data_IF_112513412485
#
_entry.id   IF_112513412485
#
_cell.length_a   1.000
_cell.length_b   1.000
_cell.length_c   1.000
_cell.angle_alpha   90.00
_cell.angle_beta   90.00
_cell.angle_gamma   90.00
#
_symmetry.space_group_name_H-M   'P 1'
#
loop_
_entity.id
_entity.type
_entity.pdbx_description
1 polymer ?
#
# COMPACT_ATOMS: atom_id res chain seq x y z
N UNK A 1 -13.73 24.04 -12.72
CA UNK A 1 -12.70 23.44 -13.27
C UNK A 1 -13.25 22.50 -13.86
N UNK A 2 -12.24 22.63 -15.27
CA UNK A 2 -12.51 21.36 -16.78
C UNK A 2 -12.01 20.54 -16.43
N UNK A 3 -12.19 19.18 -16.29
CA UNK A 3 -11.76 17.86 -16.65
C UNK A 3 -11.52 17.57 -18.26
N UNK A 4 -10.55 16.49 -18.61
CA UNK A 4 -10.84 15.75 -20.02
C UNK A 4 -11.25 14.61 -19.86
N UNK A 5 -12.04 14.20 -20.62
CA UNK A 5 -12.98 13.41 -20.72
C UNK A 5 -13.30 12.77 -22.24
N UNK A 6 -13.37 11.77 -22.48
CA UNK A 6 -13.36 10.83 -23.69
C UNK A 6 -15.16 11.30 -23.97
N UNK A 7 -15.15 12.10 -25.38
CA UNK A 7 -16.48 11.69 -26.31
C UNK A 7 -16.81 10.98 -26.79
N UNK A 8 -18.06 10.53 -27.61
CA UNK A 8 -18.63 9.27 -28.12
C UNK A 8 -18.14 8.82 -29.07
N UNK A 9 -17.10 9.56 -29.55
CA UNK A 9 -16.37 9.47 -30.90
C UNK A 9 -15.48 9.10 -30.49
N UNK A 10 -14.51 9.24 -28.99
CA UNK A 10 -13.19 9.39 -28.63
C UNK A 10 -12.39 10.52 -28.40
N UNK A 11 -13.12 11.35 -29.15
CA UNK A 11 -12.65 12.91 -29.07
C UNK A 11 -12.43 13.03 -27.61
N UNK A 12 -11.19 14.05 -26.89
CA UNK A 12 -10.79 14.65 -25.72
C UNK A 12 -11.75 15.35 -25.77
N UNK A 13 -12.83 15.70 -25.02
CA UNK A 13 -14.03 17.07 -25.20
C UNK A 13 -13.20 17.25 -22.97
N UNK A 14 -13.52 19.03 -22.71
CA UNK A 14 -13.09 19.75 -21.68
C UNK A 14 -14.56 19.40 -21.21
N UNK A 15 -15.23 18.95 -20.32
CA UNK A 15 -15.92 19.36 -19.64
C UNK A 15 -16.22 20.04 -18.72
N UNK A 16 -17.35 20.57 -18.08
CA UNK A 16 -17.34 21.87 -16.34
C UNK A 16 -17.37 20.55 -15.65
N UNK A 17 -17.02 19.82 -14.57
CA UNK A 17 -16.79 19.72 -13.39
C UNK A 17 -17.77 20.58 -12.29
N UNK A 18 -18.99 20.20 -11.93
CA UNK A 18 -20.00 20.26 -10.87
C UNK A 18 -18.74 20.33 -9.53
N UNK A 19 -19.52 21.33 -8.93
CA UNK A 19 -18.38 21.78 -7.49
C UNK A 19 -18.60 20.69 -6.94
N UNK A 20 -19.16 19.35 -6.94
CA UNK A 20 -18.71 18.28 -6.05
C UNK A 20 -17.80 17.18 -6.98
N UNK A 21 -17.96 17.20 -7.93
CA UNK A 21 -16.69 16.20 -8.67
C UNK A 21 -15.44 17.02 -8.64
N UNK A 22 -15.24 18.36 -8.50
CA UNK A 22 -14.28 19.54 -8.30
C UNK A 22 -13.53 19.01 -6.93
N UNK A 23 -14.42 18.85 -6.29
CA UNK A 23 -14.26 18.69 -4.35
C UNK A 23 -13.44 16.94 -4.47
N UNK A 24 -14.30 15.87 -4.87
CA UNK A 24 -13.91 14.61 -5.55
C UNK A 24 -12.55 14.20 -5.82
N UNK A 25 -12.22 15.42 -6.93
CA UNK A 25 -10.74 15.11 -6.98
C UNK A 25 -10.00 15.93 -5.87
N UNK A 26 -10.30 16.98 -5.08
CA UNK A 26 -9.17 17.44 -4.33
C UNK A 26 -9.55 16.30 -3.14
N UNK A 27 -10.08 16.14 -2.83
CA UNK A 27 -9.81 14.73 -1.85
C UNK A 27 -9.52 13.54 -2.09
N UNK A 28 -7.91 13.34 -1.63
CA UNK A 28 -7.34 12.12 -2.07
C UNK A 28 -8.21 10.91 -1.09
N UNK A 29 -8.33 9.59 -1.93
CA UNK A 29 -8.96 8.28 -1.41
C UNK A 29 -8.52 8.05 -0.29
N UNK A 30 -9.42 7.85 0.42
CA UNK A 30 -8.96 7.13 1.65
C UNK A 30 -7.86 6.37 1.57
N UNK A 31 -6.59 6.46 2.42
CA UNK A 31 -5.45 5.52 2.35
C UNK A 31 -6.12 4.46 2.91
N UNK A 32 -5.67 3.38 2.43
CA UNK A 32 -5.85 1.69 2.86
C UNK A 32 -4.95 1.03 3.89
N UNK A 33 -5.39 0.87 4.81
CA UNK A 33 -4.90 0.11 6.35
C UNK A 33 -4.94 -1.35 6.21
N UNK A 34 -4.05 -1.87 6.59
CA UNK A 34 -4.11 -3.43 6.31
C UNK A 34 -3.58 -3.76 7.51
N UNK A 35 -4.55 -4.86 8.12
CA UNK A 35 -4.03 -5.49 9.21
C UNK A 35 -2.46 -6.51 9.28
N UNK A 36 -1.75 -6.28 10.08
CA UNK A 36 -0.08 -6.76 10.16
C UNK A 36 -0.38 -8.10 10.24
N UNK A 37 -1.10 -8.64 11.07
CA UNK A 37 -1.65 -10.14 11.18
C UNK A 37 -2.00 -10.55 9.41
N UNK A 38 -3.02 -10.24 8.60
CA UNK A 38 -2.95 -10.50 7.32
C UNK A 38 -1.57 -10.63 6.64
N UNK A 39 -0.71 -9.14 6.48
CA UNK A 39 0.53 -9.07 6.34
C UNK A 39 1.05 -10.68 6.31
N UNK A 40 1.15 -10.91 7.66
CA UNK A 40 1.95 -11.95 8.40
C UNK A 40 1.90 -13.22 7.81
N UNK A 41 0.43 -13.55 7.98
CA UNK A 41 -0.28 -14.79 7.20
C UNK A 41 -0.32 -14.89 5.67
N UNK A 42 0.12 -13.64 4.92
CA UNK A 42 0.41 -14.17 3.46
C UNK A 42 1.84 -14.32 3.55
N UNK A 43 2.69 -13.67 3.94
CA UNK A 43 4.42 -13.71 4.16
C UNK A 43 4.80 -15.56 4.53
N UNK A 44 4.06 -15.91 5.85
CA UNK A 44 3.68 -17.38 5.96
C UNK A 44 3.57 -18.48 4.66
N UNK A 45 2.20 -18.05 4.35
CA UNK A 45 1.84 -19.05 3.24
C UNK A 45 2.58 -19.02 2.03
N UNK A 46 3.64 -17.92 1.77
CA UNK A 46 4.87 -18.02 0.60
C UNK A 46 6.36 -18.40 1.14
N UNK A 47 6.09 -18.98 2.58
CA UNK A 47 7.42 -19.66 2.73
C UNK A 47 8.44 -18.64 3.04
N UNK A 48 7.93 -17.44 3.72
CA UNK A 48 8.86 -16.08 4.09
C UNK A 48 8.80 -15.97 5.23
N UNK A 49 8.41 -16.67 6.09
CA UNK A 49 8.03 -16.51 7.87
C UNK A 49 9.56 -16.55 7.99
N UNK A 50 10.83 -17.36 8.00
CA UNK A 50 11.61 -17.21 8.11
C UNK A 50 12.72 -16.03 7.70
N UNK A 51 12.73 -15.64 6.71
CA UNK A 51 13.48 -13.96 6.17
C UNK A 51 12.85 -12.90 6.82
N UNK A 52 11.48 -13.23 7.23
CA UNK A 52 10.43 -12.15 7.59
C UNK A 52 11.29 -11.80 8.92
N UNK A 53 11.36 -13.25 10.00
CA UNK A 53 12.07 -12.79 11.00
C UNK A 53 13.44 -12.46 11.62
N UNK A 54 14.39 -13.23 10.21
CA UNK A 54 15.42 -12.74 10.16
C UNK A 54 15.75 -11.26 9.65
N UNK A 55 15.03 -10.65 9.13
CA UNK A 55 14.37 -9.10 9.06
C UNK A 55 14.22 -8.32 9.81
N UNK A 56 13.49 -8.50 10.94
CA UNK A 56 12.93 -8.07 12.45
C UNK A 56 14.27 -8.43 12.95
N UNK A 57 14.80 -8.84 13.02
CA UNK A 57 15.95 -9.17 14.08
C UNK A 57 16.91 -8.24 13.59
N UNK A 58 17.41 -8.44 12.65
CA UNK A 58 18.31 -6.84 11.82
C UNK A 58 18.44 -5.89 12.49
N UNK A 59 16.86 -5.74 12.19
CA UNK A 59 16.40 -3.75 12.29
C UNK A 59 15.18 -3.39 13.96
N UNK A 60 16.15 -2.93 14.64
CA UNK A 60 15.37 -2.86 16.22
C UNK A 60 14.17 -1.89 15.81
N UNK A 61 14.62 -1.18 14.39
CA UNK A 61 13.12 0.19 14.96
C UNK A 61 12.11 -0.33 13.93
N UNK A 62 12.51 -1.30 12.96
CA UNK A 62 11.58 -2.09 11.99
C UNK A 62 10.93 -3.49 12.82
N UNK A 63 11.21 -3.51 14.19
CA UNK A 63 10.48 -4.96 15.07
C UNK A 63 9.70 -4.10 16.06
N UNK A 64 10.19 -3.11 16.37
CA UNK A 64 9.37 -1.77 17.11
C UNK A 64 7.98 -1.55 16.99
N UNK A 65 8.09 -1.34 15.29
CA UNK A 65 7.19 -0.67 14.39
C UNK A 65 5.83 -1.93 14.19
N UNK A 66 6.84 -3.03 13.84
CA UNK A 66 5.88 -4.08 13.69
C UNK A 66 5.01 -4.41 14.47
N UNK A 67 5.37 -4.80 16.02
CA UNK A 67 5.28 -5.00 17.53
C UNK A 67 4.50 -3.97 17.72
N UNK A 68 4.25 -2.86 17.56
CA UNK A 68 3.50 -1.47 18.40
C UNK A 68 2.18 -1.99 18.39
N UNK A 69 1.32 -2.31 19.60
CA UNK A 69 0.11 -3.22 20.43
C UNK A 69 -0.92 -2.30 19.83
N UNK A 70 -0.72 -0.72 19.97
CA UNK A 70 -1.96 0.31 19.55
C UNK A 70 -1.64 0.80 18.12
N UNK A 71 -0.79 0.21 17.74
CA UNK A 71 -0.88 0.33 15.76
C UNK A 71 -1.42 -1.09 15.74
N UNK A 72 -2.02 -1.82 15.21
CA UNK A 72 -2.41 -3.24 14.33
C UNK A 72 -2.16 -2.75 12.87
N UNK A 73 -2.32 -2.08 12.30
CA UNK A 73 -2.36 -1.84 10.65
C UNK A 73 -1.31 -0.90 9.89
N UNK A 74 -1.00 -0.99 9.15
CA UNK A 74 -0.39 -0.73 8.38
C UNK A 74 -1.39 -0.18 7.22
N UNK A 75 -0.58 1.23 6.54
CA UNK A 75 -1.08 1.29 5.18
C UNK A 75 -0.57 0.59 4.57
N UNK A 76 -1.43 0.49 3.05
CA UNK A 76 -0.74 -0.64 2.03
C UNK A 76 0.45 -0.50 1.28
N UNK A 77 0.39 1.19 1.39
CA UNK A 77 1.13 1.84 0.21
C UNK A 77 2.22 2.67 1.22
N UNK A 78 2.78 2.14 2.68
CA UNK A 78 3.25 2.69 3.36
C UNK A 78 5.06 2.43 2.81
N UNK A 79 5.75 3.73 2.74
CA UNK A 79 6.72 3.48 2.28
C UNK A 79 8.12 2.95 2.85
N UNK A 80 7.42 2.67 4.35
CA UNK A 80 8.63 2.16 5.30
C UNK A 80 7.94 0.61 5.34
N UNK A 81 6.77 0.10 5.31
CA UNK A 81 6.67 -1.56 4.89
C UNK A 81 7.21 -1.50 3.71
N UNK A 82 7.09 -0.97 2.56
CA UNK A 82 7.54 -1.46 0.74
C UNK A 82 8.84 -1.49 1.04
N UNK A 83 9.83 -0.61 1.39
CA UNK A 83 11.29 -0.89 2.29
C UNK A 83 11.44 -1.85 2.74
N UNK A 84 10.83 -2.33 3.81
CA UNK A 84 10.98 -3.28 4.39
C UNK A 84 11.04 -4.88 3.76
N UNK A 85 9.77 -4.53 3.27
CA UNK A 85 9.01 -5.89 2.07
C UNK A 85 10.52 -6.13 1.41
N UNK A 86 10.93 -4.78 0.45
CA UNK A 86 11.15 -5.45 -0.63
C UNK A 86 13.25 -5.35 -0.56
N UNK A 87 13.76 -4.89 -1.40
CA UNK A 87 15.45 -5.33 -1.39
C UNK A 87 16.19 -4.97 0.16
N UNK A 88 15.75 -4.06 0.68
CA UNK A 88 16.24 -3.18 2.12
C UNK A 88 15.88 -4.08 3.23
N UNK A 89 15.05 -5.04 3.66
CA UNK A 89 14.51 -5.97 4.22
C UNK A 89 14.56 -7.20 3.72
N UNK A 90 13.56 -8.03 3.18
CA UNK A 90 13.37 -8.90 2.99
C UNK A 90 13.64 -10.03 1.20
N UNK A 91 13.83 -8.45 0.71
CA UNK A 91 14.05 -9.11 -0.73
C UNK A 91 12.99 -9.43 -1.83
N UNK A 92 11.70 -9.18 -1.50
CA UNK A 92 10.54 -9.25 -1.60
C UNK A 92 10.45 -8.80 -3.13
N UNK A 93 10.26 -9.78 -4.67
CA UNK A 93 9.92 -9.01 -5.60
C UNK A 93 8.34 -7.94 -5.55
N UNK A 94 8.15 -7.34 -6.75
CA UNK A 94 7.11 -6.42 -6.65
C UNK A 94 5.60 -7.01 -6.24
N UNK A 95 5.45 -7.94 -7.16
CA UNK A 95 4.66 -9.32 -7.53
C UNK A 95 4.14 -9.33 -6.03
N UNK A 96 5.24 -10.02 -5.18
CA UNK A 96 5.13 -10.71 -3.95
C UNK A 96 4.58 -9.70 -2.88
N UNK A 97 5.49 -8.04 -2.99
CA UNK A 97 4.54 -7.21 -2.23
C UNK A 97 2.89 -6.57 -3.10
N UNK A 98 2.47 -6.59 -3.99
CA UNK A 98 0.91 -6.37 -4.07
C UNK A 98 0.57 -7.83 -3.93
N UNK A 99 0.78 -8.85 -3.61
CA UNK A 99 -0.13 -9.82 -3.11
C UNK A 99 -0.20 -10.03 -1.55
N UNK A 100 0.90 -9.28 -0.86
CA UNK A 100 1.18 -9.05 0.24
C UNK A 100 0.35 -8.02 0.85
N UNK A 101 0.02 -6.90 -0.01
CA UNK A 101 -0.53 -5.74 0.34
C UNK A 101 -2.01 -5.42 -0.17
N UNK A 102 -2.72 -6.43 -1.09
CA UNK A 102 -3.44 -6.81 -2.10
C UNK A 102 -5.17 -6.52 -0.60
N UNK A 103 -6.15 -5.95 -1.35
CA UNK A 103 -7.12 -5.97 -0.66
C UNK A 103 -7.71 -7.18 0.35
#
# INVERSE_FOLDING_TARGET
>A
MLDLSTGADGEPILRELTAEEAEAILVPPPRRLLPKSTVTGRLIAMGKAAQVKAGLDADPVAWARWFTPDWPNVYADDDGLIAFLGEQGLGLTPAEIDTVTAP
#
